data_IF_409479568792
#
_entry.id   IF_409479568792
#
_cell.length_a   1.000
_cell.length_b   1.000
_cell.length_c   1.000
_cell.angle_alpha   90.00
_cell.angle_beta   90.00
_cell.angle_gamma   90.00
#
_symmetry.space_group_name_H-M   'P 1'
#
loop_
_entity.id
_entity.type
_entity.pdbx_description
1 polymer ?
#
# COMPACT_ATOMS: atom_id res chain seq x y z
N UNK A 1 -8.37 23.68 3.78
CA UNK A 1 -7.27 23.15 5.31
C UNK A 1 -6.92 21.37 4.95
N UNK A 2 -5.96 21.80 4.30
CA UNK A 2 -4.84 21.78 4.95
C UNK A 2 -4.21 20.69 5.60
N UNK A 3 -3.32 19.24 5.44
CA UNK A 3 -3.36 18.02 5.67
C UNK A 3 -2.03 18.23 6.15
N UNK A 4 -1.81 19.33 8.10
CA UNK A 4 -1.14 18.96 8.80
C UNK A 4 -1.12 18.35 9.86
N UNK A 5 -2.14 17.72 10.45
CA UNK A 5 -2.71 17.25 11.59
C UNK A 5 -2.98 15.48 11.80
N UNK A 6 -1.72 14.76 11.43
CA UNK A 6 -2.00 13.77 12.41
C UNK A 6 -0.81 12.59 11.64
N UNK A 7 0.38 13.60 12.04
CA UNK A 7 1.95 12.98 12.46
C UNK A 7 1.62 12.20 13.40
N UNK A 8 1.22 10.85 13.84
CA UNK A 8 1.52 10.41 15.13
C UNK A 8 0.33 9.11 14.74
N UNK A 9 1.02 7.69 13.98
CA UNK A 9 0.49 6.33 13.98
C UNK A 9 1.87 5.71 14.32
N UNK A 10 2.11 5.07 15.75
CA UNK A 10 3.15 4.30 16.78
C UNK A 10 4.52 5.43 16.60
N UNK A 11 4.88 6.77 17.06
CA UNK A 11 5.64 7.29 17.49
C UNK A 11 7.05 7.10 16.43
N UNK A 12 6.75 8.65 15.54
CA UNK A 12 7.76 8.93 15.44
C UNK A 12 8.92 9.45 16.12
N UNK A 13 10.15 9.23 15.88
CA UNK A 13 11.82 9.79 16.28
C UNK A 13 12.56 9.47 15.54
N UNK A 14 12.64 9.72 13.89
CA UNK A 14 13.72 9.52 13.33
C UNK A 14 14.99 10.37 14.29
N UNK A 15 16.37 9.18 14.32
CA UNK A 15 17.13 9.51 14.89
C UNK A 15 18.02 9.27 13.44
N UNK A 16 18.59 10.00 13.13
CA UNK A 16 19.85 9.64 12.36
C UNK A 16 20.49 9.05 12.79
N UNK A 17 21.22 7.61 12.41
CA UNK A 17 22.23 6.95 13.07
C UNK A 17 23.65 7.94 13.03
N UNK A 18 24.34 7.53 13.91
CA UNK A 18 25.82 8.01 13.96
C UNK A 18 26.82 7.97 12.33
N UNK A 19 26.13 7.39 11.63
CA UNK A 19 26.19 6.49 10.10
C UNK A 19 25.64 7.41 9.15
N UNK A 20 24.78 7.78 9.68
CA UNK A 20 23.80 8.95 8.58
C UNK A 20 22.37 7.88 7.88
N UNK A 21 22.16 7.14 8.49
CA UNK A 21 21.39 6.13 8.08
C UNK A 21 19.94 6.85 9.08
N UNK A 22 18.65 6.28 8.75
CA UNK A 22 17.17 6.32 9.28
C UNK A 22 17.36 5.40 10.41
N UNK A 23 16.95 5.65 11.11
CA UNK A 23 16.36 3.97 12.19
C UNK A 23 15.20 4.15 11.87
N UNK A 24 14.70 3.18 11.45
CA UNK A 24 13.36 2.76 11.47
C UNK A 24 12.16 2.22 11.82
N UNK A 25 11.31 2.70 12.77
CA UNK A 25 10.35 1.57 13.48
C UNK A 25 8.86 2.51 13.21
N UNK A 26 8.51 1.73 12.26
CA UNK A 26 7.38 1.85 11.11
C UNK A 26 6.46 0.20 11.20
N UNK A 27 6.36 0.58 12.52
CA UNK A 27 4.89 -0.87 12.29
C UNK A 27 3.84 -0.98 11.63
N UNK A 28 3.38 0.69 11.74
CA UNK A 28 2.09 0.97 10.87
C UNK A 28 1.93 1.52 9.43
N UNK A 29 3.23 1.01 8.75
CA UNK A 29 3.11 1.47 7.04
C UNK A 29 1.94 0.39 6.73
N UNK A 30 1.56 -0.25 7.06
CA UNK A 30 0.60 -1.32 6.66
C UNK A 30 -0.96 -0.63 6.64
N UNK A 31 -1.14 0.25 7.64
CA UNK A 31 -2.68 0.77 7.93
C UNK A 31 -2.20 1.87 7.07
N UNK A 32 -1.06 2.56 6.58
CA UNK A 32 -1.61 3.61 5.63
C UNK A 32 -1.71 3.03 4.53
N UNK A 33 -0.84 2.05 3.60
CA UNK A 33 -1.15 1.38 2.57
C UNK A 33 -2.42 1.05 2.33
N UNK A 34 -3.36 0.37 3.37
CA UNK A 34 -4.20 0.05 3.16
C UNK A 34 -5.56 1.21 2.79
N UNK A 35 -5.67 2.07 3.94
CA UNK A 35 -6.57 2.93 3.95
C UNK A 35 -6.20 4.21 2.63
N UNK A 36 -5.05 4.40 1.91
CA UNK A 36 -4.80 4.84 0.93
C UNK A 36 -5.39 4.48 -0.21
N UNK A 37 -5.36 2.84 -0.13
CA UNK A 37 -6.17 1.84 -1.15
C UNK A 37 -7.67 1.87 -1.34
N UNK A 38 -8.08 2.16 0.23
CA UNK A 38 -9.87 2.17 0.68
C UNK A 38 -10.33 3.57 0.02
N UNK A 39 -9.21 4.43 0.05
CA UNK A 39 -9.56 6.02 -0.19
C UNK A 39 -9.75 5.83 -1.75
N UNK A 40 -8.47 5.67 -2.46
CA UNK A 40 -8.85 5.44 -4.15
C UNK A 40 -9.88 4.94 -4.51
N UNK A 41 -10.22 3.00 -4.23
CA UNK A 41 -11.58 2.60 -4.48
C UNK A 41 -12.87 3.62 -4.28
N UNK A 42 -13.21 4.11 -3.00
CA UNK A 42 -14.13 4.78 -2.83
C UNK A 42 -14.16 6.56 -3.48
N UNK A 43 -13.39 6.86 -3.78
CA UNK A 43 -13.13 8.02 -4.66
C UNK A 43 -13.51 7.84 -6.14
N UNK A 44 -13.00 6.77 -6.62
CA UNK A 44 -13.17 6.21 -8.09
C UNK A 44 -14.73 6.18 -8.42
N UNK A 45 -15.36 4.93 -7.22
CA UNK A 45 -16.70 4.82 -7.50
C UNK A 45 -17.77 5.93 -7.47
N UNK A 46 -17.58 6.48 -6.00
CA UNK A 46 -18.70 7.85 -5.55
C UNK A 46 -18.15 9.09 -5.72
N UNK A 47 -17.19 9.13 -6.48
CA UNK A 47 -16.39 10.73 -6.84
C UNK A 47 -16.02 11.32 -5.60
N UNK A 48 -15.84 11.13 -4.27
CA UNK A 48 -16.27 11.55 -3.22
C UNK A 48 -14.55 10.87 -2.43
N UNK A 49 -13.93 12.07 -2.44
CA UNK A 49 -13.00 11.68 -1.49
C UNK A 49 -12.78 11.48 -0.44
N UNK A 50 -12.92 10.71 0.49
CA UNK A 50 -12.61 10.69 1.84
C UNK A 50 -11.40 10.27 2.51
N UNK A 51 -11.20 10.95 3.43
CA UNK A 51 -9.88 11.16 4.34
C UNK A 51 -10.65 9.85 5.55
N UNK A 52 -9.37 8.69 5.73
CA UNK A 52 -9.87 7.69 6.49
C UNK A 52 -9.00 7.93 7.72
N UNK A 53 -9.11 7.17 8.54
CA UNK A 53 -8.53 7.57 9.85
C UNK A 53 -7.51 5.81 10.12
N UNK A 54 -5.99 5.64 9.73
CA UNK A 54 -4.78 4.61 9.70
C UNK A 54 -5.43 4.54 11.19
N UNK A 55 -5.22 5.18 12.61
CA UNK A 55 -5.66 4.94 13.51
C UNK A 55 -6.68 3.97 14.19
N UNK A 56 -7.56 3.57 13.34
CA UNK A 56 -9.11 2.94 13.59
C UNK A 56 -8.34 1.97 13.14
N UNK A 57 -7.95 1.36 11.80
CA UNK A 57 -7.12 -0.36 11.88
C UNK A 57 -6.48 -0.71 13.01
N UNK A 58 -4.84 0.69 13.04
CA UNK A 58 -4.20 0.65 14.08
C UNK A 58 -4.97 -0.51 15.86
N UNK A 59 -5.81 0.45 16.23
CA UNK A 59 -5.94 0.28 17.39
C UNK A 59 -7.16 -0.89 17.14
N UNK A 60 -8.20 -0.85 16.14
CA UNK A 60 -9.43 -1.78 16.25
C UNK A 60 -9.10 -3.13 15.41
N UNK A 61 -8.65 -3.49 14.51
CA UNK A 61 -8.00 -4.29 13.72
C UNK A 61 -7.15 -5.88 14.65
N UNK A 62 -7.77 -6.59 15.39
CA UNK A 62 -7.03 -7.53 16.19
C UNK A 62 -6.72 -8.69 15.04
N UNK A 63 -6.60 -8.36 13.92
CA UNK A 63 -6.32 -9.67 13.41
C UNK A 63 -4.61 -9.06 13.18
N UNK A 64 -3.89 -7.79 12.73
CA UNK A 64 -3.11 -7.21 13.08
C UNK A 64 -2.59 -7.07 14.32
N UNK A 65 -0.68 -6.27 14.21
CA UNK A 65 0.14 -6.25 15.38
C UNK A 65 0.11 -5.03 15.66
N UNK A 66 -1.10 -3.82 14.94
CA UNK A 66 -0.66 -2.53 15.47
C UNK A 66 0.31 -1.99 14.74
N UNK A 67 1.14 -1.61 16.21
CA UNK A 67 2.47 -0.71 15.89
C UNK A 67 3.86 -1.64 15.93
N UNK A 68 3.10 -2.95 15.98
CA UNK A 68 4.49 -4.13 16.05
C UNK A 68 4.70 -4.81 14.80
N UNK A 69 3.90 -3.98 13.36
CA UNK A 69 3.29 -4.77 11.81
C UNK A 69 2.08 -5.17 11.97
N UNK A 70 2.21 -5.15 10.30
CA UNK A 70 0.17 -6.12 10.27
C UNK A 70 0.83 -6.12 8.22
N UNK A 71 -0.07 -6.83 7.66
CA UNK A 71 -0.53 -6.97 6.65
C UNK A 71 -1.56 -6.35 6.06
N UNK A 72 -1.93 -6.08 4.85
CA UNK A 72 -2.82 -5.44 4.22
C UNK A 72 -4.23 -6.10 4.01
N UNK A 73 -3.96 -7.67 3.55
CA UNK A 73 -4.70 -8.20 3.19
C UNK A 73 -5.59 -8.71 4.29
N UNK A 74 -4.84 -8.79 5.70
CA UNK A 74 -5.96 -8.52 6.79
C UNK A 74 -6.22 -7.64 7.22
N UNK A 75 -5.63 -6.34 7.11
CA UNK A 75 -6.30 -5.24 7.10
C UNK A 75 -8.03 -4.74 6.50
N UNK A 76 -8.04 -5.41 5.33
CA UNK A 76 -9.02 -5.54 4.25
C UNK A 76 -9.94 -6.53 4.59
N UNK A 77 -9.96 -7.70 5.10
CA UNK A 77 -10.62 -8.56 5.31
C UNK A 77 -11.26 -8.32 6.46
N UNK A 78 -10.44 -7.48 7.77
CA UNK A 78 -10.71 -6.73 9.13
C UNK A 78 -12.04 -5.86 8.45
N UNK A 79 -11.57 -5.10 7.47
CA UNK A 79 -12.93 -3.61 7.07
C UNK A 79 -13.75 -4.68 6.20
N UNK A 80 -14.00 -5.42 5.73
CA UNK A 80 -15.16 -5.89 5.43
C UNK A 80 -16.05 -6.62 6.64
N UNK A 81 -15.37 -7.09 7.41
CA UNK A 81 -15.96 -7.64 8.57
C UNK A 81 -16.85 -6.39 9.18
N UNK A 82 -16.09 -5.35 9.68
CA UNK A 82 -16.94 -4.65 10.93
C UNK A 82 -17.26 -3.31 10.19
N UNK A 83 -16.91 -3.10 8.57
CA UNK A 83 -17.03 -1.44 8.03
C UNK A 83 -18.38 -1.56 7.25
N UNK A 84 -19.00 -2.66 7.26
CA UNK A 84 -20.04 -2.85 6.20
C UNK A 84 -20.94 -2.05 6.26
N UNK A 85 -20.78 -0.96 6.68
CA UNK A 85 -22.37 0.20 6.46
C UNK A 85 -21.70 2.08 6.00
N UNK A 86 -20.02 1.54 6.15
CA UNK A 86 -19.39 2.94 6.41
C UNK A 86 -19.56 3.76 4.67
N UNK A 87 -19.08 5.04 4.60
CA UNK A 87 -19.19 5.19 3.39
C UNK A 87 -18.08 5.36 2.55
N UNK A 88 -16.94 4.55 3.83
CA UNK A 88 -15.25 3.69 3.04
C UNK A 88 -15.62 2.45 2.90
N UNK A 89 -16.78 1.53 3.32
CA UNK A 89 -16.72 0.17 3.30
C UNK A 89 -15.86 -0.60 1.94
N UNK A 90 -15.48 -1.26 1.48
CA UNK A 90 -15.15 -2.03 0.66
C UNK A 90 -16.19 -3.42 0.41
N UNK A 91 -16.25 -4.09 -0.57
CA UNK A 91 -17.09 -5.33 -0.96
C UNK A 91 -16.33 -6.34 -0.67
N UNK A 92 -14.95 -6.57 -1.06
CA UNK A 92 -13.85 -7.40 -1.67
C UNK A 92 -12.43 -7.12 -1.69
N UNK A 93 -11.51 -7.55 -1.18
CA UNK A 93 -10.10 -7.19 -1.99
C UNK A 93 -9.58 -8.42 -2.61
N UNK A 94 -8.54 -8.13 -3.90
CA UNK A 94 -7.43 -9.02 -4.75
C UNK A 94 -5.89 -9.09 -4.44
N UNK A 95 -5.67 -10.31 -4.69
CA UNK A 95 -4.39 -10.32 -4.57
C UNK A 95 -3.63 -9.79 -5.90
N UNK A 96 -2.89 -9.47 -6.04
CA UNK A 96 -1.84 -9.45 -7.40
C UNK A 96 -0.90 -10.70 -7.56
N UNK A 97 -1.05 -11.03 -8.64
CA UNK A 97 0.23 -11.69 -9.14
C UNK A 97 1.53 -10.99 -8.89
N UNK A 98 2.58 -11.79 -8.63
CA UNK A 98 4.50 -11.66 -8.63
C UNK A 98 4.66 -10.99 -9.75
N UNK A 99 4.14 -10.33 -10.66
CA UNK A 99 4.49 -10.13 -12.17
C UNK A 99 4.24 -8.40 -12.44
N UNK A 100 5.06 -7.51 -13.10
CA UNK A 100 4.84 -6.60 -13.40
C UNK A 100 3.84 -6.07 -14.05
N UNK A 101 3.83 -7.04 -15.32
CA UNK A 101 2.34 -6.96 -15.86
C UNK A 101 1.24 -6.92 -14.91
N UNK A 102 0.87 -7.73 -13.80
CA UNK A 102 0.09 -7.98 -13.18
C UNK A 102 -0.66 -6.52 -12.45
N UNK A 103 0.76 -5.87 -11.10
CA UNK A 103 0.73 -5.18 -10.86
C UNK A 103 0.66 -3.65 -11.72
N UNK A 104 0.82 -3.78 -12.99
CA UNK A 104 0.50 -2.80 -14.42
C UNK A 104 -0.49 -2.86 -14.41
N UNK A 105 -1.22 -3.87 -14.23
CA UNK A 105 -2.75 -3.61 -14.38
C UNK A 105 -3.83 -2.96 -13.13
N UNK A 106 -3.49 -3.60 -12.46
CA UNK A 106 -3.79 -3.20 -11.24
C UNK A 106 -4.11 -1.65 -11.13
N UNK A 107 -2.58 -1.17 -11.23
CA UNK A 107 -2.17 0.05 -10.67
C UNK A 107 -2.71 0.85 -12.09
N UNK A 108 -3.13 0.53 -13.21
CA UNK A 108 -4.00 1.31 -14.21
C UNK A 108 -5.64 1.71 -13.76
N UNK A 109 -6.53 0.68 -12.74
CA UNK A 109 -7.80 0.80 -12.68
C UNK A 109 -7.64 1.96 -11.01
N UNK A 110 -6.75 1.40 -10.03
CA UNK A 110 -6.97 2.17 -8.98
C UNK A 110 -5.34 2.20 -8.02
N UNK A 111 -5.15 2.85 -7.14
CA UNK A 111 -4.11 2.77 -6.13
C UNK A 111 -4.08 1.61 -5.49
N UNK A 112 -2.98 0.95 -5.68
CA UNK A 112 -2.92 -0.60 -4.89
C UNK A 112 -1.59 -0.51 -3.67
N UNK A 113 -1.98 -1.27 -2.46
CA UNK A 113 -0.89 -1.33 -1.42
C UNK A 113 -0.06 -2.72 -1.80
N UNK A 114 0.82 -2.09 -1.57
CA UNK A 114 1.95 -2.94 -1.82
C UNK A 114 3.36 -3.42 -0.85
N UNK A 115 3.99 -3.88 -0.92
CA UNK A 115 5.08 -3.63 -0.14
C UNK A 115 6.29 -3.71 -0.32
N UNK A 116 7.69 -2.64 -0.12
CA UNK A 116 8.72 -1.67 -0.62
C UNK A 116 9.72 -2.50 1.03
N UNK A 117 10.76 -2.78 0.38
CA UNK A 117 12.06 -2.97 1.39
C UNK A 117 12.74 -1.97 0.92
N UNK A 118 12.95 -0.95 2.31
CA UNK A 118 13.49 0.38 2.30
C UNK A 118 15.12 0.38 1.97
N UNK A 119 15.14 -0.80 1.57
CA UNK A 119 17.30 -1.07 1.81
C UNK A 119 17.46 -1.70 0.15
N UNK A 120 16.47 -1.85 -0.03
CA UNK A 120 16.66 -3.06 -1.69
C UNK A 120 17.52 -4.02 -1.61
N UNK A 121 16.87 -5.23 -0.66
CA UNK A 121 17.89 -6.33 -0.72
C UNK A 121 16.80 -7.68 -1.63
N UNK A 122 18.10 -8.65 -2.26
CA UNK A 122 17.51 -9.58 -3.61
C UNK A 122 16.66 -10.58 -2.38
N UNK A 123 16.85 -10.38 -1.32
CA UNK A 123 15.97 -11.26 -0.40
C UNK A 123 14.45 -11.08 -0.34
N UNK A 124 13.20 -11.92 -0.57
CA UNK A 124 11.82 -11.34 -0.33
C UNK A 124 11.22 -11.63 1.17
N UNK A 125 12.18 -12.44 1.94
CA UNK A 125 11.99 -12.32 3.58
C UNK A 125 12.10 -10.80 3.24
N UNK A 126 12.98 -9.98 3.58
CA UNK A 126 13.41 -8.59 3.78
C UNK A 126 12.58 -7.53 3.99
N UNK A 127 11.39 -7.93 3.47
CA UNK A 127 10.27 -7.33 3.13
C UNK A 127 9.96 -6.58 4.43
N UNK A 128 9.55 -5.43 4.72
CA UNK A 128 9.54 -4.09 5.95
C UNK A 128 8.60 -3.23 6.09
N UNK A 129 8.78 -2.78 4.85
CA UNK A 129 7.36 -1.17 4.90
C UNK A 129 6.31 -1.08 3.66
N UNK A 130 5.54 -1.29 4.24
CA UNK A 130 4.29 -0.89 3.21
C UNK A 130 3.82 0.42 2.72
N UNK A 131 3.81 0.18 1.01
CA UNK A 131 4.04 1.60 0.60
C UNK A 131 2.30 1.44 0.01
N UNK A 132 2.14 2.54 -0.57
CA UNK A 132 0.55 3.01 -2.09
C UNK A 132 1.44 2.91 -3.50
N UNK A 133 0.95 2.20 -3.99
CA UNK A 133 1.07 2.78 -5.20
C UNK A 133 0.19 3.40 -6.55
N UNK A 134 0.36 4.33 -6.57
CA UNK A 134 -0.45 5.31 -7.09
C UNK A 134 -0.60 5.85 -8.53
N UNK A 135 0.16 5.41 -9.95
CA UNK A 135 0.41 5.12 -11.00
C UNK A 135 1.54 4.64 -11.31
N UNK A 136 2.46 4.56 -12.85
CA UNK A 136 3.02 4.18 -13.27
C UNK A 136 3.47 5.38 -14.45
N UNK A 137 4.89 5.75 -14.88
CA UNK A 137 4.90 6.65 -16.07
C UNK A 137 6.16 5.62 -16.99
N UNK A 138 7.14 6.44 -17.80
CA UNK A 138 7.72 6.19 -18.97
C UNK A 138 8.81 7.29 -18.83
N UNK A 139 9.97 7.45 -18.86
CA UNK A 139 11.11 8.59 -19.43
C UNK A 139 12.21 8.17 -20.24
N UNK A 140 12.96 8.87 -20.75
CA UNK A 140 13.99 8.21 -21.38
C UNK A 140 14.82 7.37 -20.66
N UNK A 141 15.30 7.19 -19.44
CA UNK A 141 15.73 6.56 -18.62
C UNK A 141 15.03 5.02 -18.44
N UNK A 142 13.82 5.04 -18.53
CA UNK A 142 13.44 3.67 -18.13
C UNK A 142 11.52 4.06 -17.59
N UNK A 143 10.81 2.75 -17.67
CA UNK A 143 9.82 2.80 -16.64
C UNK A 143 9.84 2.75 -15.30
N UNK A 144 8.84 3.52 -15.04
CA UNK A 144 8.52 3.32 -13.11
C UNK A 144 7.51 3.42 -12.73
N UNK A 145 7.38 3.06 -11.92
CA UNK A 145 6.45 3.15 -10.88
C UNK A 145 6.24 4.61 -10.18
N UNK A 146 5.02 5.28 -9.76
CA UNK A 146 4.92 6.30 -8.80
C UNK A 146 3.87 5.81 -7.42
N UNK A 147 5.22 6.11 -6.24
CA UNK A 147 4.64 5.49 -5.02
C UNK A 147 4.71 6.51 -3.64
N UNK A 148 3.81 6.36 -3.32
CA UNK A 148 3.28 7.39 -2.41
C UNK A 148 3.61 6.74 -0.88
N UNK A 149 4.71 7.00 -0.23
CA UNK A 149 5.06 6.90 0.81
C UNK A 149 4.47 7.40 1.91
N UNK A 150 5.01 6.97 3.67
CA UNK A 150 4.23 7.16 4.78
C UNK A 150 5.04 8.22 5.60
N UNK A 151 5.74 8.61 4.85
CA UNK A 151 7.48 9.22 5.72
C UNK A 151 7.40 10.60 5.98
N UNK A 152 6.34 11.28 5.35
CA UNK A 152 5.52 12.65 5.58
C UNK A 152 6.14 13.58 4.06
N UNK A 153 5.64 14.51 3.81
CA UNK A 153 5.70 15.59 2.73
C UNK A 153 7.68 15.84 2.20
N UNK A 154 8.08 16.16 3.52
CA UNK A 154 9.48 16.48 3.34
C UNK A 154 10.56 15.43 3.23
N UNK A 155 10.21 14.24 3.03
CA UNK A 155 10.91 13.27 2.35
C UNK A 155 10.37 13.03 0.90
N UNK A 156 11.60 12.64 0.31
CA UNK A 156 11.37 12.45 -1.32
C UNK A 156 11.04 13.31 -2.21
N UNK A 157 10.01 13.24 -2.80
CA UNK A 157 9.19 14.32 -3.95
C UNK A 157 8.30 14.53 -3.49
N UNK A 158 7.85 15.22 -2.13
CA UNK A 158 6.66 15.72 -1.70
C UNK A 158 6.12 14.49 -0.91
N UNK A 159 6.78 13.59 -0.40
CA UNK A 159 6.13 12.45 0.19
C UNK A 159 6.00 11.10 -0.95
N UNK A 160 6.42 11.57 -1.95
CA UNK A 160 7.07 10.46 -3.43
C UNK A 160 7.57 9.77 -3.45
N UNK A 161 7.77 8.84 -4.18
CA UNK A 161 9.22 8.56 -5.09
C UNK A 161 9.24 7.42 -6.36
N UNK A 162 9.51 6.97 -7.30
CA UNK A 162 10.07 6.94 -8.48
C UNK A 162 10.77 5.31 -8.43
N UNK A 163 10.14 4.19 -8.37
CA UNK A 163 10.54 3.10 -8.06
C UNK A 163 10.88 2.19 -9.79
N UNK A 164 11.69 1.64 -10.12
CA UNK A 164 12.43 1.08 -11.62
C UNK A 164 11.59 -0.07 -11.78
N UNK A 165 10.48 -0.05 -13.06
CA UNK A 165 9.73 -1.14 -13.04
C UNK A 165 10.49 -2.02 -14.52
N UNK A 166 9.64 -3.22 -14.99
CA UNK A 166 10.16 -3.84 -16.17
C UNK A 166 11.63 -4.18 -15.95
N UNK A 167 12.27 -4.70 -14.59
CA UNK A 167 13.35 -5.17 -14.41
C UNK A 167 13.68 -6.59 -14.52
N UNK A 168 14.23 -7.20 -15.08
CA UNK A 168 14.84 -9.03 -14.60
C UNK A 168 15.00 -9.49 -13.19
N UNK A 169 14.43 -8.68 -12.27
CA UNK A 169 14.21 -9.00 -11.11
C UNK A 169 12.87 -10.13 -11.03
N UNK A 170 13.12 -10.97 -10.25
CA UNK A 170 11.83 -11.90 -10.77
C UNK A 170 11.04 -11.45 -9.40
N UNK A 171 11.01 -10.18 -8.46
CA UNK A 171 10.06 -9.84 -7.52
C UNK A 171 9.90 -8.52 -7.79
N UNK A 172 10.26 -8.03 -8.86
CA UNK A 172 10.50 -6.35 -8.56
C UNK A 172 11.77 -5.86 -8.42
N UNK A 173 12.01 -4.44 -8.40
CA UNK A 173 12.81 -3.77 -7.31
C UNK A 173 12.53 -3.51 -6.01
N UNK A 174 13.24 -3.75 -4.86
CA UNK A 174 12.64 -4.21 -3.67
C UNK A 174 11.91 -5.37 -3.09
N UNK A 175 11.90 -5.70 -4.06
CA UNK A 175 10.71 -7.00 -3.96
C UNK A 175 9.36 -6.35 -4.26
N UNK A 176 8.84 -5.35 -4.86
CA UNK A 176 7.29 -4.75 -5.05
C UNK A 176 6.58 -5.32 -5.42
N UNK A 177 6.57 -6.48 -6.19
CA UNK A 177 6.16 -7.44 -7.03
C UNK A 177 5.70 -8.60 -6.19
N UNK A 178 6.20 -8.73 -4.71
CA UNK A 178 6.04 -9.79 -4.19
C UNK A 178 5.09 -10.23 -3.40
N UNK A 179 4.61 -8.90 -2.70
CA UNK A 179 3.16 -8.67 -1.91
C UNK A 179 2.42 -7.56 -2.42
N UNK A 180 1.65 -7.63 -3.20
CA UNK A 180 0.78 -6.50 -3.70
C UNK A 180 -0.93 -6.69 -3.12
N UNK A 181 -1.42 -6.20 -3.21
CA UNK A 181 -3.38 -6.11 -2.90
C UNK A 181 -4.04 -4.80 -2.91
N UNK A 182 -5.42 -5.14 -3.66
CA UNK A 182 -6.01 -4.03 -3.75
C UNK A 182 -7.57 -4.30 -3.29
N UNK A 183 -8.51 -3.51 -2.26
CA UNK A 183 -9.46 -3.65 -1.85
C UNK A 183 -10.23 -3.42 -3.39
N UNK A 184 -11.44 -4.33 -3.56
CA UNK A 184 -12.74 -4.20 -4.32
C UNK A 184 -14.33 -3.63 -4.54
N UNK A 185 -14.52 -2.52 -4.57
CA UNK A 185 -16.12 -1.87 -4.77
C UNK A 185 -16.98 -1.98 -5.88
N UNK A 186 -18.43 -2.34 -5.52
CA UNK A 186 -18.99 -2.59 -6.91
C UNK A 186 -19.30 -1.13 -7.06
N UNK A 187 -19.21 -0.81 -8.98
CA UNK A 187 -19.95 0.54 -9.29
C UNK A 187 -21.12 -0.10 -10.10
N UNK A 188 -21.88 0.79 -10.05
CA UNK A 188 -23.39 0.70 -11.19
C UNK A 188 -22.61 0.85 -12.41
N UNK A 189 -21.55 1.03 -12.59
CA UNK A 189 -20.35 0.92 -14.12
C UNK A 189 -19.86 -0.27 -14.34
N UNK A 190 -19.90 -1.06 -15.80
CA UNK A 190 -19.44 -2.54 -16.13
C UNK A 190 -17.94 -2.59 -15.97
N UNK A 191 -17.72 -3.26 -14.94
CA UNK A 191 -16.55 -4.17 -14.54
C UNK A 191 -14.74 -3.72 -15.41
N UNK A 192 -14.03 -3.61 -15.36
CA UNK A 192 -12.64 -4.27 -16.20
C UNK A 192 -12.48 -5.41 -15.84
N UNK A 193 -11.92 -6.11 -17.13
CA UNK A 193 -11.85 -7.45 -17.05
C UNK A 193 -10.39 -8.03 -15.42
N UNK A 194 -10.58 -8.83 -14.32
CA UNK A 194 -10.67 -8.93 -13.52
C UNK A 194 -9.07 -9.68 -13.70
N UNK A 195 -8.07 -9.22 -13.10
CA UNK A 195 -7.07 -9.88 -13.27
C UNK A 195 -6.92 -11.60 -13.09
N UNK A 196 -5.69 -12.33 -13.66
CA UNK A 196 -6.22 -13.65 -12.74
C UNK A 196 -5.87 -13.74 -11.44
N UNK A 197 -7.06 -14.27 -10.73
CA UNK A 197 -7.43 -14.53 -9.41
C UNK A 197 -6.31 -15.24 -8.87
N UNK A 198 -5.60 -14.63 -8.01
CA UNK A 198 -4.76 -16.01 -7.06
C UNK A 198 -5.58 -16.02 -5.92
N UNK A 199 -5.27 -16.89 -5.38
CA UNK A 199 -5.69 -17.20 -3.60
C UNK A 199 -5.44 -16.91 -2.84
N UNK A 200 -5.74 -15.88 -1.59
CA UNK A 200 -5.09 -15.09 -0.65
C UNK A 200 -4.23 -16.18 0.04
N UNK A 201 -2.98 -16.27 -0.24
CA UNK A 201 -2.10 -16.99 0.83
C UNK A 201 -2.54 -16.39 2.00
N UNK A 202 -2.59 -17.58 2.96
CA UNK A 202 -2.87 -17.56 4.46
C UNK A 202 -0.96 -17.70 4.66
N UNK A 203 -0.71 -16.10 5.14
CA UNK A 203 0.63 -15.75 5.56
C UNK A 203 0.98 -17.20 6.61
N UNK A 204 2.11 -18.39 6.04
CA UNK A 204 2.26 -19.08 7.35
C UNK A 204 2.91 -18.98 8.70
N UNK A 205 2.19 -18.85 9.81
CA UNK A 205 2.99 -18.22 11.18
C UNK A 205 3.91 -19.00 10.56
#
# INVERSE_FOLDING_TARGET
MSLDYYLAICSFTGRIRNDGLMEEYVGSCWSFSTTGAIEGINALVSGDLISLSEQELVDCDTSNYGCDGGYMDYAFEWVISNGGEKIASIDGYQVVAELDSALLYATAQQPISGIYDGSCSDNPDDIDHAVLMVGYGSENDGDYWIVKNSWGTDWGMEGYFYLRRNTNLPYGVCAVNAMASYPTKESTAPSPPSPPLLRPHHHRH
#
